data_IF_134698015814
#
_entry.id   IF_134698015814
#
_cell.length_a   1.000
_cell.length_b   1.000
_cell.length_c   1.000
_cell.angle_alpha   90.00
_cell.angle_beta   90.00
_cell.angle_gamma   90.00
#
_symmetry.space_group_name_H-M   'P 1'
#
loop_
_entity.id
_entity.type
_entity.pdbx_description
1 polymer ?
#
# COMPACT_ATOMS: atom_id res chain seq x y z
N UNK A 1 -14.42 0.48 17.47
CA UNK A 1 -14.65 -0.21 16.76
C UNK A 1 -14.94 0.78 15.74
N UNK A 2 -15.39 1.71 16.01
CA UNK A 2 -16.08 3.10 15.25
C UNK A 2 -15.27 3.59 13.99
N UNK A 3 -13.96 3.27 13.80
CA UNK A 3 -13.76 3.69 12.38
C UNK A 3 -13.59 2.68 11.46
N UNK A 4 -13.82 1.03 11.85
CA UNK A 4 -13.64 0.22 10.96
C UNK A 4 -14.65 0.10 9.80
N UNK A 5 -14.58 -0.62 9.02
CA UNK A 5 -15.12 -0.74 7.47
C UNK A 5 -15.75 0.74 7.23
N UNK A 6 -15.30 1.95 7.49
CA UNK A 6 -15.94 3.18 7.05
C UNK A 6 -15.07 3.27 6.08
N UNK A 7 -13.92 2.67 5.14
CA UNK A 7 -13.17 3.07 4.03
C UNK A 7 -11.77 4.10 4.22
N UNK A 8 -11.71 4.59 5.97
CA UNK A 8 -10.69 5.21 5.69
C UNK A 8 -9.04 4.65 6.16
N UNK A 9 -9.22 3.83 6.19
CA UNK A 9 -8.01 2.62 5.72
C UNK A 9 -7.23 2.49 4.63
N UNK A 10 -8.29 2.51 3.40
CA UNK A 10 -8.46 2.83 1.51
C UNK A 10 -7.69 3.88 1.21
N UNK A 11 -9.05 5.44 1.54
CA UNK A 11 -8.59 6.68 1.87
C UNK A 11 -7.31 6.91 2.13
N UNK A 12 -6.67 6.42 3.15
CA UNK A 12 -5.37 6.48 3.39
C UNK A 12 -4.57 5.90 2.70
N UNK A 13 -4.07 5.07 2.69
CA UNK A 13 -3.69 4.18 1.35
C UNK A 13 -3.27 4.91 -0.51
N UNK A 14 -4.67 5.19 -0.60
CA UNK A 14 -4.58 5.78 -1.97
C UNK A 14 -3.85 7.21 -1.65
N UNK A 15 -4.41 8.46 -0.50
CA UNK A 15 -3.17 9.38 -0.35
C UNK A 15 -1.64 9.36 0.12
N UNK A 16 -1.27 7.88 0.39
CA UNK A 16 -0.25 7.90 1.11
C UNK A 16 0.95 7.61 -0.27
N UNK A 17 0.18 6.62 -1.01
CA UNK A 17 0.65 6.06 -2.60
C UNK A 17 1.14 7.18 -3.39
N UNK A 18 -0.15 8.16 -3.07
CA UNK A 18 0.46 9.25 -4.14
C UNK A 18 1.52 10.49 -3.34
N UNK A 19 1.35 10.50 -2.29
CA UNK A 19 2.30 11.25 -1.98
C UNK A 19 3.79 11.39 -2.64
N UNK A 20 4.20 12.89 -3.12
CA UNK A 20 5.66 13.18 -3.63
C UNK A 20 6.52 12.63 -2.83
N UNK A 21 6.73 12.62 -1.69
CA UNK A 21 7.53 12.09 -0.38
C UNK A 21 8.08 10.22 -0.60
N UNK A 22 6.65 9.78 -0.87
CA UNK A 22 6.90 7.99 -1.21
C UNK A 22 6.49 7.64 -2.48
N UNK A 23 6.35 8.16 -3.29
CA UNK A 23 5.39 7.72 -4.47
C UNK A 23 6.46 7.01 -5.29
N UNK A 24 7.99 7.22 -4.72
CA UNK A 24 8.83 6.93 -5.67
C UNK A 24 9.91 5.98 -5.29
N UNK A 25 9.16 5.62 -4.12
CA UNK A 25 10.17 4.89 -2.46
C UNK A 25 10.01 3.35 -2.79
N UNK A 26 10.63 2.34 -2.78
CA UNK A 26 10.50 1.08 -2.38
C UNK A 26 9.89 0.56 -0.96
N UNK A 27 8.74 0.31 -1.06
CA UNK A 27 7.85 -0.27 0.04
C UNK A 27 7.98 -1.87 0.88
N UNK A 28 8.18 -1.90 2.01
CA UNK A 28 7.86 -3.23 2.52
C UNK A 28 6.76 -3.38 3.95
N UNK A 29 5.77 -4.04 3.91
CA UNK A 29 5.19 -4.10 4.78
C UNK A 29 5.05 -5.36 5.50
N UNK A 30 4.32 -5.68 6.73
CA UNK A 30 4.55 -6.80 7.19
C UNK A 30 2.53 -6.67 7.37
N UNK A 31 1.80 -7.71 7.13
CA UNK A 31 0.44 -7.77 7.56
C UNK A 31 0.44 -9.34 7.81
N UNK A 32 -0.47 -9.38 8.69
CA UNK A 32 -0.94 -10.89 9.66
C UNK A 32 -1.91 -11.40 8.06
N UNK A 33 -3.46 -10.61 8.37
CA UNK A 33 -4.38 -11.22 7.74
C UNK A 33 -5.01 -10.16 6.47
N UNK A 34 -4.01 -9.10 6.16
CA UNK A 34 -5.04 -8.42 4.91
C UNK A 34 -3.78 -8.05 3.71
N UNK A 35 -3.37 -9.36 2.82
CA UNK A 35 -2.97 -9.43 2.13
C UNK A 35 -3.91 -8.58 0.68
N UNK A 36 -4.41 -9.53 0.59
CA UNK A 36 -5.46 -9.40 -0.33
C UNK A 36 -6.15 -7.85 -0.27
N UNK A 37 -6.25 -6.99 0.47
CA UNK A 37 -6.53 -5.45 0.77
C UNK A 37 -5.15 -5.13 0.09
N UNK A 38 -4.03 -4.97 0.64
CA UNK A 38 -2.68 -4.41 0.15
C UNK A 38 -2.03 -4.80 -1.50
N UNK A 39 -2.70 -6.13 -1.92
CA UNK A 39 -2.27 -6.40 -3.23
C UNK A 39 -3.04 -5.46 -4.61
N UNK A 40 -4.14 -5.00 -3.93
CA UNK A 40 -5.01 -4.00 -4.95
C UNK A 40 -4.05 -2.66 -4.97
N UNK A 41 -3.17 -2.43 -3.66
CA UNK A 41 -2.07 -1.50 -4.41
C UNK A 41 -0.91 -1.52 -4.91
N UNK A 42 -0.78 -2.63 -5.48
CA UNK A 42 0.25 -3.34 -6.22
C UNK A 42 2.02 -3.99 -5.51
N UNK A 43 1.15 -4.05 -3.85
CA UNK A 43 1.85 -4.66 -3.41
C UNK A 43 2.01 -6.24 -3.62
N UNK A 44 3.22 -6.76 -3.49
CA UNK A 44 3.62 -8.58 -3.88
C UNK A 44 4.01 -9.08 -2.58
N UNK A 45 3.05 -10.10 -2.62
CA UNK A 45 2.83 -11.13 -1.58
C UNK A 45 4.71 -11.84 -1.07
N UNK A 46 5.46 -11.53 0.04
CA UNK A 46 6.77 -12.34 0.09
C UNK A 46 6.94 -12.38 1.36
N UNK A 47 7.37 -13.00 1.93
CA UNK A 47 7.66 -12.80 3.33
C UNK A 47 7.81 -11.77 4.06
N UNK A 48 7.81 -10.60 3.49
CA UNK A 48 7.11 -9.20 3.87
C UNK A 48 6.56 -8.22 2.49
N UNK A 49 5.27 -8.15 2.58
CA UNK A 49 4.62 -7.88 1.42
C UNK A 49 5.89 -6.25 0.77
N UNK A 50 6.03 -6.75 -0.51
CA UNK A 50 6.72 -5.55 -1.30
C UNK A 50 6.09 -4.87 -2.39
N UNK A 51 6.47 -3.52 -2.30
CA UNK A 51 6.38 -2.41 -3.45
C UNK A 51 7.35 -1.73 -4.19
N UNK A 52 7.58 -2.40 -5.09
CA UNK A 52 8.94 -1.42 -5.77
C UNK A 52 8.68 -0.35 -6.16
N UNK A 53 9.48 0.66 -6.35
CA UNK A 53 9.11 2.02 -6.60
C UNK A 53 8.97 2.21 -8.34
N UNK A 54 7.90 2.94 -8.57
CA UNK A 54 7.36 2.92 -9.93
C UNK A 54 8.36 4.04 -10.79
N UNK A 55 9.32 3.13 -11.97
CA UNK A 55 9.98 4.04 -12.68
C UNK A 55 8.71 4.78 -13.31
N UNK A 56 9.41 6.28 -13.94
CA UNK A 56 8.38 6.71 -14.62
C UNK A 56 9.28 6.15 -16.02
N UNK A 57 8.62 6.33 -16.56
CA UNK A 57 8.68 5.57 -18.06
C UNK A 57 7.94 4.67 -18.72
N UNK A 58 6.82 5.00 -19.26
CA UNK A 58 6.03 4.31 -20.14
C UNK A 58 5.10 5.40 -20.65
#
# INVERSE_FOLDING_TARGET
MDFRGKGLGKWLMQYLLEHPAVRHTNMALGTRDAHGLYERYGFERRELMRRPARQQGD
#
